data_IF_398650443673
#
_entry.id   IF_398650443673
#
_cell.length_a   1.000
_cell.length_b   1.000
_cell.length_c   1.000
_cell.angle_alpha   90.00
_cell.angle_beta   90.00
_cell.angle_gamma   90.00
#
_symmetry.space_group_name_H-M   'P 1'
#
loop_
_entity.id
_entity.type
_entity.pdbx_description
1 polymer ?
#
# COMPACT_ATOMS: atom_id res chain seq x y z
N UNK A 1 11.20 -18.55 13.64
CA UNK A 1 10.27 -18.40 13.31
C UNK A 1 10.41 -18.73 11.48
N UNK A 2 8.93 -19.23 10.90
CA UNK A 2 9.84 -19.83 9.29
C UNK A 2 9.54 -18.41 8.69
N UNK A 3 9.46 -17.03 9.13
CA UNK A 3 9.56 -16.08 8.44
C UNK A 3 9.83 -14.91 9.39
N UNK A 4 10.91 -13.23 8.38
CA UNK A 4 11.34 -12.01 8.66
C UNK A 4 9.65 -11.43 8.95
N UNK A 5 9.55 -11.20 10.56
CA UNK A 5 8.08 -10.42 10.16
C UNK A 5 8.73 -8.96 10.28
N UNK A 6 7.64 -8.40 9.56
CA UNK A 6 7.69 -6.35 9.67
C UNK A 6 7.87 -5.86 11.07
N UNK A 7 7.81 -6.71 12.47
CA UNK A 7 7.90 -6.16 13.07
C UNK A 7 9.46 -6.88 14.21
N UNK A 8 9.87 -7.76 13.85
CA UNK A 8 11.00 -8.04 13.86
C UNK A 8 12.14 -7.40 13.43
N UNK A 9 12.01 -7.42 11.94
CA UNK A 9 12.93 -6.14 11.48
C UNK A 9 12.99 -4.57 11.51
N UNK A 10 11.63 -4.08 11.60
CA UNK A 10 11.80 -2.89 12.46
C UNK A 10 12.58 -3.06 14.04
N UNK A 11 12.29 -3.84 14.90
CA UNK A 11 12.95 -3.97 16.24
C UNK A 11 14.64 -4.25 15.99
N UNK A 12 15.52 -4.78 15.21
CA UNK A 12 16.14 -4.98 14.65
C UNK A 12 17.10 -3.59 14.27
N UNK A 13 16.30 -3.05 13.15
CA UNK A 13 16.47 -1.65 12.26
C UNK A 13 16.72 -0.79 13.25
N UNK A 14 15.42 -0.34 13.89
CA UNK A 14 15.54 0.96 14.99
C UNK A 14 15.44 0.56 16.55
N UNK A 15 15.96 -0.84 17.34
CA UNK A 15 16.45 -0.69 18.45
C UNK A 15 14.96 -0.76 19.07
N UNK A 16 14.18 -0.53 18.74
CA UNK A 16 12.31 0.26 19.33
C UNK A 16 11.36 -0.82 18.49
N UNK A 17 10.52 -0.82 19.24
CA UNK A 17 8.80 -1.07 18.84
C UNK A 17 8.52 -0.02 18.03
N UNK A 18 8.49 -0.21 16.89
CA UNK A 18 7.78 0.84 15.84
C UNK A 18 5.90 0.71 15.50
N UNK A 19 5.15 1.50 15.33
CA UNK A 19 4.05 1.97 14.79
C UNK A 19 3.78 2.53 13.49
N UNK A 20 3.18 1.71 12.24
CA UNK A 20 2.68 2.79 11.40
C UNK A 20 1.65 3.29 12.07
N UNK A 21 1.65 4.60 10.98
CA UNK A 21 0.37 5.73 11.44
C UNK A 21 -0.31 5.75 10.21
N UNK A 22 -1.40 5.30 10.00
CA UNK A 22 -2.31 5.81 8.43
C UNK A 22 -2.79 7.10 8.55
N UNK A 23 -2.08 7.75 7.43
CA UNK A 23 -2.47 9.32 7.17
C UNK A 23 -3.12 9.24 5.86
N UNK A 24 -3.48 10.50 6.07
CA UNK A 24 -4.13 10.57 4.67
C UNK A 24 -3.95 11.67 3.80
N UNK A 25 -3.46 11.85 2.60
CA UNK A 25 -2.74 12.61 1.45
C UNK A 25 -4.05 13.48 1.20
N UNK A 26 -5.29 13.50 1.43
CA UNK A 26 -6.07 13.75 0.09
C UNK A 26 -6.27 13.54 -1.09
N UNK A 27 -5.52 12.99 -1.31
CA UNK A 27 -5.18 12.24 -2.81
C UNK A 27 -6.59 11.58 -3.24
N UNK A 28 -6.82 11.33 -5.02
CA UNK A 28 -7.52 10.63 -5.84
C UNK A 28 -6.91 9.26 -5.96
N UNK A 29 -7.38 8.34 -7.01
CA UNK A 29 -7.37 7.46 -7.86
C UNK A 29 -7.46 7.41 -8.96
N UNK A 30 -6.38 7.46 -10.00
CA UNK A 30 -6.81 7.51 -11.77
C UNK A 30 -7.88 6.42 -11.95
N UNK A 31 -8.18 4.79 -11.65
CA UNK A 31 -8.95 4.19 -11.83
C UNK A 31 -10.36 4.22 -11.08
N UNK A 32 -10.51 6.02 -10.39
CA UNK A 32 -11.64 6.87 -10.09
C UNK A 32 -12.20 7.65 -10.68
N UNK A 33 -11.47 8.62 -10.85
CA UNK A 33 -11.36 10.11 -11.48
C UNK A 33 -11.77 10.27 -12.90
N UNK A 34 -12.06 9.28 -13.40
CA UNK A 34 -11.80 9.15 -15.07
C UNK A 34 -11.03 9.07 -15.87
N UNK A 35 -9.78 9.13 -14.82
CA UNK A 35 -8.32 9.19 -16.32
C UNK A 35 -8.29 7.83 -17.05
N UNK A 36 -8.27 6.55 -16.09
CA UNK A 36 -8.91 5.25 -16.52
C UNK A 36 -9.96 4.41 -16.46
N UNK A 37 -10.08 4.75 -15.33
CA UNK A 37 -11.52 4.38 -15.38
C UNK A 37 -12.52 5.03 -13.74
N UNK A 38 -13.87 4.55 -14.07
CA UNK A 38 -14.74 5.08 -12.48
C UNK A 38 -15.16 3.88 -12.12
N UNK A 39 -15.14 4.24 -10.52
CA UNK A 39 -15.22 3.56 -9.35
C UNK A 39 -13.94 2.21 -9.27
N UNK A 40 -13.17 3.03 -9.59
CA UNK A 40 -11.79 2.06 -8.79
C UNK A 40 -11.75 0.63 -9.21
N UNK A 41 -11.00 0.14 -8.75
CA UNK A 41 -11.00 -1.75 -8.11
C UNK A 41 -12.13 -2.25 -7.59
N UNK A 42 -12.80 -3.21 -7.84
CA UNK A 42 -14.61 -3.80 -7.25
C UNK A 42 -13.84 -4.05 -5.97
N UNK A 43 -12.83 -4.45 -5.35
CA UNK A 43 -12.91 -4.93 -3.70
C UNK A 43 -12.91 -3.52 -3.09
N UNK A 44 -12.24 -1.90 -3.69
CA UNK A 44 -11.95 -0.94 -2.99
C UNK A 44 -12.95 -0.27 -2.59
N UNK A 45 -13.02 -0.05 -1.41
CA UNK A 45 -14.41 0.68 -0.62
C UNK A 45 -14.18 2.25 -0.83
N UNK A 46 -14.89 3.15 -0.80
CA UNK A 46 -15.21 4.43 -0.90
C UNK A 46 -14.00 5.04 -0.24
N UNK A 47 -13.56 4.79 0.79
CA UNK A 47 -12.16 5.37 1.27
C UNK A 47 -10.95 4.86 1.02
N UNK A 48 -10.69 4.38 -0.34
CA UNK A 48 -9.80 4.23 -0.56
C UNK A 48 -8.61 3.04 -0.21
N UNK A 49 -9.54 2.28 0.67
CA UNK A 49 -8.51 1.56 1.30
C UNK A 49 -8.09 2.41 2.11
N UNK A 50 -8.67 3.26 3.17
CA UNK A 50 -8.00 4.48 4.28
C UNK A 50 -9.26 4.45 5.38
N UNK A 51 -9.90 3.54 5.24
CA UNK A 51 -11.09 3.98 6.22
C UNK A 51 -10.63 4.45 7.89
N UNK A 52 -9.12 3.52 7.96
CA UNK A 52 -8.73 4.22 9.35
C UNK A 52 -7.36 4.99 9.06
N UNK A 53 -7.63 5.82 8.08
CA UNK A 53 -6.60 6.91 8.30
C UNK A 53 -6.99 8.15 8.90
N UNK A 54 -6.19 8.96 8.95
CA UNK A 54 -6.39 10.34 9.55
C UNK A 54 -7.67 11.23 9.05
N UNK A 55 -7.64 12.18 9.56
CA UNK A 55 -9.10 13.17 8.72
C UNK A 55 -8.10 13.81 7.87
N UNK A 56 -8.53 13.94 6.67
CA UNK A 56 -8.01 14.62 5.22
C UNK A 56 -7.97 15.95 5.36
N UNK A 57 -8.56 16.47 6.21
CA UNK A 57 -8.92 18.25 6.32
C UNK A 57 -7.63 18.80 7.70
N UNK A 58 -7.40 17.98 8.38
CA UNK A 58 -6.49 18.12 9.18
C UNK A 58 -4.75 18.04 8.26
N UNK A 59 -3.64 19.04 8.74
CA UNK A 59 -2.62 18.69 8.56
C UNK A 59 -1.80 17.50 8.98
N UNK A 60 -0.54 17.34 7.95
CA UNK A 60 0.17 16.08 8.50
C UNK A 60 0.20 16.00 9.98
N UNK A 61 1.50 16.91 10.11
CA UNK A 61 1.60 17.04 11.74
C UNK A 61 0.60 17.00 13.11
N UNK A 62 -0.82 17.71 12.69
CA UNK A 62 -1.94 17.31 13.24
C UNK A 62 -2.38 15.86 13.30
N UNK A 63 -2.27 15.39 11.90
CA UNK A 63 -2.69 13.50 11.67
C UNK A 63 -1.76 13.14 12.41
N UNK A 64 -0.87 13.00 12.27
CA UNK A 64 0.50 12.32 13.06
C UNK A 64 0.41 12.08 14.35
N UNK A 65 -0.20 13.24 15.10
CA UNK A 65 -0.52 13.62 16.73
C UNK A 65 -1.96 12.99 17.13
N UNK A 66 -2.55 13.03 16.18
CA UNK A 66 -4.37 12.33 16.30
C UNK A 66 -3.81 10.73 16.38
N UNK A 67 -2.97 10.11 15.41
CA UNK A 67 -2.85 9.01 15.38
C UNK A 67 -1.74 8.52 16.08
N UNK A 68 -0.64 9.14 16.97
CA UNK A 68 -0.34 9.08 18.25
C UNK A 68 -1.37 8.74 19.59
N UNK A 69 -1.72 9.73 19.35
CA UNK A 69 -2.73 9.26 20.50
C UNK A 69 -3.77 8.28 20.76
N UNK A 70 -4.31 7.38 19.00
CA UNK A 70 -4.77 6.23 19.14
C UNK A 70 -3.95 4.97 19.41
N UNK A 71 -3.07 5.05 19.24
CA UNK A 71 -1.72 4.16 19.55
C UNK A 71 -1.05 4.47 20.70
N UNK A 72 -1.56 5.39 21.70
CA UNK A 72 -1.08 5.29 22.79
C UNK A 72 -0.78 4.45 23.68
N UNK A 73 -1.88 4.00 24.67
CA UNK A 73 -1.77 2.57 25.13
C UNK A 73 -1.24 1.44 24.50
N UNK A 74 -0.24 1.40 23.50
CA UNK A 74 0.17 0.26 22.88
C UNK A 74 1.75 0.29 23.00
N UNK A 75 1.91 1.42 23.11
CA UNK A 75 3.11 2.43 23.26
C UNK A 75 3.25 3.25 24.03
N UNK A 76 4.67 3.34 24.75
CA UNK A 76 5.21 4.30 25.16
C UNK A 76 6.42 4.76 25.21
N UNK A 77 6.91 5.89 24.54
CA UNK A 77 8.27 6.69 23.86
C UNK A 77 8.42 6.36 22.52
N UNK A 78 7.34 5.76 21.83
CA UNK A 78 7.75 5.20 20.78
C UNK A 78 8.15 6.07 19.52
N UNK A 79 8.66 5.79 18.13
CA UNK A 79 8.74 6.25 17.30
C UNK A 79 7.81 5.43 16.23
N UNK A 80 7.49 6.00 14.82
CA UNK A 80 6.50 6.05 14.32
C UNK A 80 7.10 6.02 12.65
N UNK A 81 5.89 5.36 12.03
CA UNK A 81 6.18 5.35 10.23
C UNK A 81 5.28 6.17 10.03
N UNK A 82 5.32 7.02 9.33
CA UNK A 82 4.24 7.53 8.67
C UNK A 82 3.58 7.26 7.11
N UNK A 83 2.55 6.60 7.59
CA UNK A 83 1.98 5.85 6.06
C UNK A 83 1.21 6.41 5.61
N UNK A 84 1.07 6.82 4.31
CA UNK A 84 0.42 7.70 3.29
C UNK A 84 -0.35 6.33 3.05
N UNK A 85 -1.46 5.82 3.05
CA UNK A 85 -2.35 4.60 2.77
C UNK A 85 -3.74 4.65 2.19
N UNK A 86 -4.46 6.21 2.37
CA UNK A 86 -5.71 6.12 1.19
C UNK A 86 -5.27 6.48 -0.79
N UNK A 87 -6.04 5.47 -1.06
CA UNK A 87 -6.14 5.90 -2.68
C UNK A 87 -4.78 5.63 -3.33
N UNK A 88 -4.50 7.02 -3.73
CA UNK A 88 -3.34 6.53 -4.56
C UNK A 88 -2.06 7.63 -4.06
N UNK A 89 -1.66 7.25 -3.29
CA UNK A 89 -0.54 8.97 -2.66
C UNK A 89 0.70 9.37 -3.34
N UNK A 90 0.80 8.79 -4.94
CA UNK A 90 1.69 9.90 -5.78
C UNK A 90 1.33 9.94 -6.86
N UNK A 91 -0.12 10.28 -6.92
CA UNK A 91 -1.39 10.72 -7.85
C UNK A 91 -1.80 12.47 -7.62
N UNK A 92 -1.06 13.16 -8.09
CA UNK A 92 -1.25 14.59 -7.87
C UNK A 92 -0.10 15.25 -8.11
N UNK A 93 -0.48 16.89 -7.83
CA UNK A 93 1.00 18.19 -8.28
C UNK A 93 1.85 17.79 -7.44
N UNK A 94 2.81 17.58 -7.67
CA UNK A 94 4.27 17.37 -7.31
C UNK A 94 4.71 18.23 -6.18
N UNK A 95 4.44 19.58 -6.44
CA UNK A 95 4.45 20.66 -5.39
C UNK A 95 3.96 20.25 -4.23
N UNK A 96 2.75 19.92 -3.74
CA UNK A 96 1.83 19.52 -3.02
C UNK A 96 2.54 17.90 -2.43
N UNK A 97 2.80 16.85 -3.09
CA UNK A 97 3.25 16.12 -2.92
C UNK A 97 4.87 16.23 -1.74
N UNK A 98 5.87 16.63 -2.44
CA UNK A 98 6.65 17.44 -1.96
C UNK A 98 6.36 17.93 -0.43
N UNK A 99 5.34 19.19 -0.37
CA UNK A 99 4.92 19.49 0.79
C UNK A 99 4.84 18.66 2.18
N UNK A 100 3.57 17.76 1.46
CA UNK A 100 3.00 16.43 2.80
C UNK A 100 3.99 15.48 2.83
N UNK A 101 5.16 15.07 1.89
CA UNK A 101 5.97 14.07 2.45
C UNK A 101 6.98 15.02 3.34
N UNK A 102 7.31 16.39 2.98
CA UNK A 102 8.76 16.75 3.76
C UNK A 102 7.98 16.90 5.51
N UNK A 103 6.70 17.61 5.58
CA UNK A 103 6.26 17.63 6.62
C UNK A 103 6.32 16.47 7.34
N UNK A 104 5.89 15.38 6.65
CA UNK A 104 5.58 13.85 7.76
C UNK A 104 7.11 13.68 7.95
N UNK A 105 8.11 13.43 6.67
CA UNK A 105 9.66 13.08 7.30
C UNK A 105 10.42 13.80 8.41
N UNK A 106 10.40 14.81 8.41
CA UNK A 106 10.65 15.94 8.90
C UNK A 106 10.30 16.04 10.62
N UNK A 107 8.95 15.53 10.68
CA UNK A 107 8.71 15.56 12.55
C UNK A 107 9.70 14.83 13.31
N UNK A 108 9.47 14.89 14.14
CA UNK A 108 10.79 13.96 15.11
C UNK A 108 10.09 13.20 15.32
N UNK A 109 9.42 12.22 15.17
CA UNK A 109 8.80 11.02 15.82
C UNK A 109 9.09 10.11 14.82
N UNK A 110 9.19 10.47 13.56
CA UNK A 110 9.02 9.84 12.39
C UNK A 110 9.97 9.41 11.79
N UNK A 111 10.24 7.74 11.69
CA UNK A 111 11.83 7.56 11.48
C UNK A 111 11.50 6.91 9.96
N UNK A 112 10.71 6.71 9.62
CA UNK A 112 10.55 6.33 7.86
C UNK A 112 9.16 6.87 7.18
N UNK A 113 8.83 7.30 5.83
CA UNK A 113 7.41 7.51 5.55
C UNK A 113 7.63 5.75 4.33
N UNK A 114 6.45 5.57 4.45
CA UNK A 114 5.56 4.48 3.93
C UNK A 114 4.40 5.04 2.79
N UNK A 115 4.68 4.88 1.43
CA UNK A 115 3.81 5.32 0.49
C UNK A 115 3.06 4.73 -0.44
N UNK A 116 1.76 4.20 0.19
CA UNK A 116 1.08 3.13 -0.77
C UNK A 116 0.58 3.41 -2.02
N UNK A 117 1.08 3.21 -3.22
CA UNK A 117 0.79 3.59 -4.90
C UNK A 117 0.43 2.76 -5.61
N UNK A 118 0.02 3.01 -6.63
CA UNK A 118 -0.29 2.31 -8.34
C UNK A 118 0.93 2.24 -8.69
N UNK A 119 1.68 1.01 -9.16
CA UNK A 119 2.46 1.28 -10.23
C UNK A 119 2.98 2.20 -11.51
N UNK A 120 1.74 2.15 -11.88
CA UNK A 120 1.60 3.74 -13.22
C UNK A 120 1.42 4.81 -13.04
N UNK A 121 1.74 5.15 -11.63
CA UNK A 121 1.83 6.29 -10.63
C UNK A 121 3.04 6.96 -10.16
N UNK A 122 3.83 6.48 -11.03
CA UNK A 122 5.32 7.13 -10.52
C UNK A 122 6.23 7.80 -11.85
N UNK A 123 6.02 8.82 -12.11
CA UNK A 123 7.03 9.42 -13.30
C UNK A 123 7.77 9.83 -12.29
N UNK A 124 8.96 10.32 -13.49
CA UNK A 124 10.74 11.03 -13.37
C UNK A 124 10.14 11.80 -12.32
N UNK A 125 9.28 12.88 -12.36
CA UNK A 125 9.09 13.89 -11.37
C UNK A 125 8.84 13.22 -9.76
N UNK A 126 8.37 11.73 -9.43
CA UNK A 126 7.70 11.56 -8.24
C UNK A 126 9.09 10.59 -8.36
N UNK A 127 9.51 10.13 -8.59
CA UNK A 127 10.96 8.94 -8.54
C UNK A 127 12.09 9.82 -8.13
N UNK A 128 12.21 11.19 -8.69
CA UNK A 128 13.04 12.34 -8.56
C UNK A 128 12.84 12.59 -6.59
N UNK A 129 11.30 13.24 -6.56
CA UNK A 129 10.67 13.48 -5.20
C UNK A 129 11.34 12.41 -4.52
N UNK A 130 11.04 11.19 -4.24
CA UNK A 130 11.28 10.04 -3.51
C UNK A 130 12.21 9.67 -3.19
N UNK A 131 13.23 9.66 -4.22
CA UNK A 131 14.99 9.58 -4.09
C UNK A 131 15.19 10.71 -3.05
N UNK A 132 14.83 12.16 -3.09
CA UNK A 132 15.38 13.09 -2.22
C UNK A 132 15.15 13.04 -1.03
N UNK A 133 13.99 12.21 -0.78
CA UNK A 133 13.45 11.92 0.79
C UNK A 133 13.76 11.05 1.22
N UNK A 134 14.47 9.99 0.54
CA UNK A 134 15.16 8.90 1.17
C UNK A 134 16.67 8.76 1.67
N UNK A 135 16.96 10.01 1.31
CA UNK A 135 18.70 10.67 1.81
C UNK A 135 18.11 10.82 2.94
N UNK A 136 16.98 11.78 3.39
CA UNK A 136 16.55 12.03 5.36
C UNK A 136 16.13 11.33 5.76
N UNK A 137 15.14 10.07 5.30
CA UNK A 137 15.11 9.08 6.24
C UNK A 137 14.99 7.78 4.98
N UNK A 138 14.44 6.27 5.61
CA UNK A 138 13.94 5.44 4.46
C UNK A 138 12.51 5.68 4.17
N UNK A 139 12.34 5.57 2.66
CA UNK A 139 11.78 5.37 1.91
C UNK A 139 11.18 4.51 1.67
N UNK A 140 9.97 3.63 1.37
CA UNK A 140 9.41 2.57 1.33
C UNK A 140 8.19 2.79 0.66
N UNK A 141 8.21 1.69 -0.84
CA UNK A 141 6.84 2.44 -1.62
C UNK A 141 6.19 0.83 -1.36
N UNK A 142 4.68 1.13 -1.24
CA UNK A 142 3.48 0.31 -0.82
C UNK A 142 3.10 -0.46 -2.41
N UNK A 143 3.67 -1.25 -3.38
CA UNK A 143 2.73 -1.07 -4.82
C UNK A 143 2.25 -2.40 -4.55
N UNK A 144 0.79 -1.94 -5.28
CA UNK A 144 -0.46 -2.85 -5.56
C UNK A 144 0.06 -3.36 -6.48
N UNK A 145 0.18 -4.65 -6.23
CA UNK A 145 0.03 -5.46 -7.76
C UNK A 145 -1.44 -6.45 -7.53
N UNK A 146 -1.36 -7.45 -6.57
CA UNK A 146 -2.29 -7.67 -6.34
C UNK A 146 -2.76 -8.99 -6.38
N UNK A 147 -2.33 -9.44 -7.62
CA UNK A 147 -1.90 -11.15 -8.66
C UNK A 147 -1.01 -10.53 -9.86
N UNK A 148 -0.67 -11.40 -10.38
CA UNK A 148 0.13 -11.17 -11.43
C UNK A 148 -0.47 -12.11 -12.25
N UNK A 149 -1.84 -12.59 -12.34
CA UNK A 149 -2.71 -13.25 -13.44
C UNK A 149 -3.58 -11.79 -14.32
N UNK A 150 -2.77 -11.80 -15.55
CA UNK A 150 -4.34 -11.10 -16.49
C UNK A 150 -5.39 -10.89 -15.72
N UNK A 151 -5.94 -11.86 -16.45
CA UNK A 151 -6.67 -12.68 -16.35
C UNK A 151 -8.37 -12.15 -14.93
N UNK A 152 -7.70 -12.39 -13.52
CA UNK A 152 -7.92 -11.55 -12.56
C UNK A 152 -7.64 -10.39 -12.35
N UNK A 153 -6.31 -9.60 -12.85
CA UNK A 153 -6.32 -8.62 -12.54
C UNK A 153 -7.46 -7.45 -13.66
N UNK A 154 -8.07 -8.02 -15.19
CA UNK A 154 -8.80 -7.58 -16.02
C UNK A 154 -10.43 -7.41 -14.86
N UNK A 155 -10.29 -8.43 -14.44
CA UNK A 155 -11.49 -9.07 -13.29
C UNK A 155 -11.92 -8.02 -12.22
N UNK A 156 -10.89 -7.52 -11.58
CA UNK A 156 -10.83 -6.69 -10.47
C UNK A 156 -11.22 -5.14 -10.80
N UNK A 157 -10.74 -5.31 -11.96
CA UNK A 157 -10.46 -3.81 -12.50
C UNK A 157 -9.55 -3.20 -11.82
N UNK A 158 -8.12 -3.72 -12.45
CA UNK A 158 -6.42 -2.93 -11.59
C UNK A 158 -6.01 -1.97 -12.31
N UNK A 159 -6.50 -2.21 -13.51
CA UNK A 159 -6.29 -0.95 -14.50
C UNK A 159 -4.50 -0.64 -14.88
N UNK A 160 -4.15 -1.59 -14.75
CA UNK A 160 -2.11 -1.94 -15.42
C UNK A 160 -1.91 -3.26 -15.26
N UNK A 161 -1.22 -3.42 -16.27
CA UNK A 161 -0.64 -4.68 -16.72
C UNK A 161 0.81 -5.24 -15.81
N UNK A 162 1.15 -6.28 -15.61
CA UNK A 162 2.31 -6.72 -15.49
C UNK A 162 4.04 -5.94 -15.33
N UNK A 163 3.66 -5.66 -16.76
CA UNK A 163 4.95 -4.80 -17.32
C UNK A 163 4.97 -3.66 -16.73
N UNK A 164 3.63 -3.13 -16.56
CA UNK A 164 4.09 -1.40 -16.27
C UNK A 164 4.39 -1.68 -14.17
N UNK A 165 4.19 -2.74 -13.88
CA UNK A 165 4.64 -3.20 -11.93
C UNK A 165 6.44 -3.64 -12.12
N UNK A 166 6.65 -4.70 -13.38
CA UNK A 166 7.95 -4.45 -13.46
C UNK A 166 9.12 -3.29 -13.40
N UNK A 167 8.34 -2.25 -14.29
CA UNK A 167 9.12 -0.83 -14.65
C UNK A 167 9.19 -0.21 -13.28
N UNK A 168 8.17 -0.30 -12.51
CA UNK A 168 8.11 0.37 -10.99
C UNK A 168 8.84 0.00 -10.83
N UNK A 169 9.22 -1.41 -10.20
CA UNK A 169 9.88 -1.90 -9.39
C UNK A 169 11.71 -1.45 -9.48
N UNK A 170 11.67 -1.95 -11.05
CA UNK A 170 12.86 -1.26 -11.78
C UNK A 170 13.26 0.31 -11.39
N UNK A 171 12.41 0.81 -11.38
CA UNK A 171 12.81 2.48 -11.38
C UNK A 171 12.97 2.51 -10.32
N UNK A 172 12.18 2.08 -8.96
CA UNK A 172 12.17 2.58 -7.50
C UNK A 172 13.89 1.65 -7.02
N UNK A 173 14.07 0.88 -7.44
CA UNK A 173 15.59 -0.01 -7.30
C UNK A 173 16.38 1.09 -7.80
N UNK A 174 16.38 1.45 -8.96
CA UNK A 174 17.79 2.36 -9.06
C UNK A 174 17.82 3.51 -8.58
N UNK A 175 16.80 4.03 -7.70
CA UNK A 175 16.97 5.11 -6.83
C UNK A 175 17.17 4.69 -5.37
N UNK A 176 17.35 3.49 -5.18
CA UNK A 176 17.50 2.93 -3.54
C UNK A 176 16.45 3.02 -2.87
N UNK A 177 15.28 3.15 -2.93
CA UNK A 177 13.96 2.58 -2.58
C UNK A 177 13.11 1.71 -1.99
N UNK A 178 13.18 1.26 -0.99
CA UNK A 178 12.42 0.02 -0.51
C UNK A 178 11.31 -0.33 -0.99
N UNK A 179 10.86 -1.12 -1.58
CA UNK A 179 9.66 -1.81 -2.65
C UNK A 179 8.83 -2.86 -1.46
N UNK A 180 7.74 -2.83 -1.27
CA UNK A 180 6.74 -3.32 -0.49
C UNK A 180 5.78 -3.98 -1.12
N UNK A 181 5.55 -5.39 -1.87
CA UNK A 181 4.50 -5.36 -2.98
C UNK A 181 3.33 -6.16 -2.15
N UNK A 182 2.31 -5.53 -2.41
CA UNK A 182 1.04 -5.66 -1.06
C UNK A 182 0.42 -6.95 -3.01
N UNK A 183 0.33 -8.57 -2.15
CA UNK A 183 -0.43 -9.14 -2.74
C UNK A 183 -1.99 -9.63 -2.73
N UNK A 184 -3.10 -10.02 -2.90
CA UNK A 184 -4.38 -10.40 -2.02
C UNK A 184 -4.43 -11.68 -2.48
N UNK A 185 -4.78 -12.36 -1.42
CA UNK A 185 -4.91 -13.63 -0.89
C UNK A 185 -6.59 -14.16 -1.07
N UNK A 186 -6.95 -15.11 -1.48
CA UNK A 186 -8.43 -15.26 -2.47
C UNK A 186 -9.35 -14.67 -3.51
N UNK A 187 -8.35 -14.01 -3.94
CA UNK A 187 -9.08 -13.30 -5.51
C UNK A 187 -10.00 -14.05 -6.16
N UNK A 188 -11.33 -13.95 -6.66
CA UNK A 188 -12.16 -14.72 -7.40
C UNK A 188 -11.60 -15.37 -8.61
N UNK A 189 -11.86 -16.77 -8.29
CA UNK A 189 -11.43 -17.85 -9.76
C UNK A 189 -9.65 -17.83 -9.85
N UNK A 190 -8.54 -17.61 -8.49
CA UNK A 190 -7.53 -18.09 -7.82
C UNK A 190 -7.54 -19.45 -7.29
N UNK A 191 -6.67 -20.15 -7.74
CA UNK A 191 -6.60 -20.88 -6.86
C UNK A 191 -5.64 -21.35 -6.00
N UNK A 192 -5.23 -21.84 -4.89
CA UNK A 192 -3.96 -22.13 -4.47
C UNK A 192 -2.28 -22.08 -5.09
N UNK A 193 -2.55 -22.44 -6.18
CA UNK A 193 -1.52 -22.68 -7.34
C UNK A 193 -1.03 -20.93 -7.73
N UNK A 194 -1.94 -20.66 -8.38
CA UNK A 194 -2.46 -19.02 -8.62
C UNK A 194 -1.50 -17.93 -7.76
N UNK A 195 -2.15 -18.41 -6.06
CA UNK A 195 -1.23 -17.63 -5.41
C UNK A 195 0.31 -17.83 -5.35
N UNK A 196 0.63 -18.90 -4.91
CA UNK A 196 1.73 -19.24 -4.85
C UNK A 196 2.33 -19.02 -5.76
N UNK A 197 1.68 -18.72 -7.16
CA UNK A 197 3.04 -18.22 -8.81
C UNK A 197 3.13 -16.92 -8.46
N UNK A 198 2.07 -16.45 -8.11
CA UNK A 198 2.07 -14.65 -7.56
C UNK A 198 3.49 -14.47 -6.69
N UNK A 199 3.32 -15.23 -5.37
CA UNK A 199 4.50 -15.01 -4.20
C UNK A 199 5.64 -15.51 -5.00
N UNK A 200 5.84 -16.47 -5.65
CA UNK A 200 7.06 -17.22 -6.33
C UNK A 200 7.34 -16.24 -7.39
N UNK A 201 7.51 -15.11 -8.39
CA UNK A 201 7.20 -13.93 -9.42
C UNK A 201 7.84 -12.91 -8.34
N UNK A 202 7.04 -12.34 -7.27
CA UNK A 202 7.53 -11.33 -6.32
C UNK A 202 8.66 -11.64 -5.65
N UNK A 203 9.07 -12.39 -5.17
CA UNK A 203 10.46 -13.20 -4.41
C UNK A 203 11.48 -13.32 -5.04
N UNK A 204 11.53 -13.79 -6.65
CA UNK A 204 12.51 -13.42 -7.23
C UNK A 204 12.86 -12.16 -7.82
N UNK A 205 12.25 -11.26 -7.75
CA UNK A 205 12.97 -9.90 -7.97
C UNK A 205 13.42 -8.99 -6.70
N UNK A 206 13.95 -7.73 -6.90
CA UNK A 206 14.40 -7.08 -5.80
C UNK A 206 13.68 -6.38 -5.09
N UNK A 207 12.79 -6.94 -4.09
CA UNK A 207 12.16 -6.30 -2.86
C UNK A 207 12.31 -6.54 -1.96
N UNK A 208 11.70 -5.33 -0.90
CA UNK A 208 12.40 -5.54 0.57
C UNK A 208 11.22 -6.26 1.36
N UNK A 209 10.16 -6.94 0.74
CA UNK A 209 9.02 -7.25 1.01
C UNK A 209 7.79 -7.51 0.42
N UNK A 210 6.71 -8.38 1.33
CA UNK A 210 5.69 -8.85 0.64
C UNK A 210 4.82 -8.24 1.73
N UNK A 211 3.26 -8.07 1.54
CA UNK A 211 2.49 -7.78 2.32
C UNK A 211 1.38 -8.54 1.62
N UNK A 212 0.65 -9.73 2.20
CA UNK A 212 -0.18 -10.61 2.38
C UNK A 212 -1.56 -10.32 2.67
N UNK A 213 -2.53 -10.37 1.87
CA UNK A 213 -3.78 -9.72 2.47
C UNK A 213 -4.94 -10.38 2.01
N UNK A 214 -5.91 -11.13 3.12
CA UNK A 214 -6.85 -11.80 2.73
C UNK A 214 -8.20 -10.76 2.07
N UNK A 215 -8.75 -11.30 0.98
CA UNK A 215 -9.20 -10.79 0.25
C UNK A 215 -10.74 -10.64 1.10
N UNK A 216 -10.90 -8.70 1.27
CA UNK A 216 -12.63 -8.77 2.13
C UNK A 216 -13.34 -8.13 1.28
N UNK A 217 -14.61 -8.77 1.38
CA UNK A 217 -15.91 -8.20 0.42
C UNK A 217 -16.42 -7.00 1.18
N UNK A 218 -16.38 -6.38 1.14
CA UNK A 218 -16.64 -4.99 1.30
C UNK A 218 -17.82 -4.61 1.16
N UNK A 219 -19.14 -3.72 2.06
CA UNK A 219 -20.00 -3.54 1.47
C UNK A 219 -20.01 -2.23 0.86
N UNK A 220 -20.99 -2.46 -0.12
CA UNK A 220 -21.29 -1.25 -1.04
C UNK A 220 -20.08 -0.96 -2.44
N UNK A 221 -19.67 -2.22 -2.46
CA UNK A 221 -18.81 -2.07 -3.60
C UNK A 221 -18.68 -3.32 -4.80
N UNK A 222 -18.78 -3.22 -5.89
CA UNK A 222 -18.89 -4.18 -6.87
C UNK A 222 -18.49 -5.57 -6.85
N UNK A 223 -17.86 -6.04 -5.72
CA UNK A 223 -17.38 -7.26 -5.59
C UNK A 223 -18.42 -7.84 -4.32
N UNK A 224 -19.30 -7.04 -3.61
CA UNK A 224 -20.25 -7.37 -2.65
C UNK A 224 -21.15 -7.63 -3.25
N UNK A 225 -21.74 -7.14 -4.61
CA UNK A 225 -22.81 -7.76 -5.86
C UNK A 225 -22.25 -9.05 -6.61
N UNK A 226 -21.36 -8.90 -6.53
CA UNK A 226 -21.10 -10.51 -7.07
C UNK A 226 -20.71 -11.58 -6.21
N UNK A 227 -20.39 -11.43 -4.92
CA UNK A 227 -20.61 -11.87 -4.15
C UNK A 227 -22.39 -12.20 -3.81
N UNK A 228 -22.73 -11.30 -3.29
CA UNK A 228 -24.62 -11.67 -3.25
C UNK A 228 -25.47 -12.55 -4.20
N UNK A 229 -24.28 -12.84 -5.65
CA UNK A 229 -24.75 -13.45 -6.68
C UNK A 229 -24.39 -14.70 -6.57
N UNK A 230 -23.78 -15.37 -5.74
CA UNK A 230 -22.65 -16.43 -5.54
C UNK A 230 -21.76 -16.78 -7.13
N UNK A 231 -20.98 -15.79 -7.23
CA UNK A 231 -20.34 -16.11 -8.56
C UNK A 231 -19.12 -16.46 -7.71
N UNK A 232 -18.33 -16.08 -6.75
CA UNK A 232 -17.43 -16.91 -5.82
C UNK A 232 -17.70 -16.93 -4.93
N UNK A 233 -16.79 -17.51 -4.45
CA UNK A 233 -16.79 -17.70 -2.67
C UNK A 233 -15.37 -17.37 -1.92
N UNK A 234 -15.56 -16.78 -0.97
CA UNK A 234 -13.99 -16.05 -0.49
C UNK A 234 -13.80 -17.59 0.95
N UNK A 235 -11.89 -17.55 0.80
CA UNK A 235 -11.78 -18.66 1.68
C UNK A 235 -12.00 -18.44 3.22
N UNK A 236 -12.27 -19.91 3.79
CA UNK A 236 -12.35 -20.17 5.55
C UNK A 236 -10.86 -19.75 5.84
N UNK A 237 -11.15 -19.37 7.25
CA UNK A 237 -9.82 -19.43 7.69
C UNK A 237 -9.04 -20.31 7.82
N UNK A 238 -9.49 -21.60 7.77
CA UNK A 238 -8.14 -22.69 7.48
C UNK A 238 -7.93 -22.70 6.09
N UNK A 239 -8.46 -22.55 4.75
CA UNK A 239 -7.82 -22.21 3.67
C UNK A 239 -6.45 -21.22 3.05
N UNK A 240 -7.00 -19.87 4.03
CA UNK A 240 -6.23 -18.85 4.17
C UNK A 240 -4.34 -18.76 4.98
N UNK A 241 -4.99 -19.94 6.10
CA UNK A 241 -3.80 -20.29 6.67
C UNK A 241 -2.53 -21.22 6.54
N UNK A 242 -3.65 -22.03 5.48
CA UNK A 242 -2.63 -23.28 4.58
C UNK A 242 -1.58 -22.51 3.59
#
# INVERSE_FOLDING_TARGET
MRYNSLNSYLKEKFGCKIYKLALSGGLSCPNRDGTISTGGCIFCSNGGSGDFAADKMLSITEQIESAKNRVSAKIKNGKYIAYFQSFTNTYGDIDYLRSIFTEAINHPDIVALSIGTRPDCLPDEVLNLLGELNKIKPVWVELGLQTIHENTAKYINRGYTLDVFNTAVNNLNKINVDVIVHLIIGLPFESKEDILESVKYVSSMNISGIKLQLLHVLKNTPLEKEYSLNKFEVLSMEEYVD
#
